data_IF_368230248912
#
_entry.id   IF_368230248912
#
_cell.length_a   1.000
_cell.length_b   1.000
_cell.length_c   1.000
_cell.angle_alpha   90.00
_cell.angle_beta   90.00
_cell.angle_gamma   90.00
#
_symmetry.space_group_name_H-M   'P 1'
#
loop_
_entity.id
_entity.type
_entity.pdbx_description
1 polymer ?
#
# COMPACT_ATOMS: atom_id res chain seq x y z
N UNK A 1 -5.25 29.57 32.12
CA UNK A 1 -5.92 28.28 32.47
C UNK A 1 -5.37 27.33 30.99
N UNK A 2 -4.87 26.46 31.70
CA UNK A 2 -4.43 25.28 30.60
C UNK A 2 -5.57 24.58 30.98
N UNK A 3 -6.49 24.02 29.46
CA UNK A 3 -7.36 23.27 29.16
C UNK A 3 -6.93 21.64 29.39
N UNK A 4 -6.50 20.90 30.38
CA UNK A 4 -6.39 19.67 30.06
C UNK A 4 -6.99 18.85 29.16
N UNK A 5 -6.78 18.55 28.33
CA UNK A 5 -7.43 17.63 27.28
C UNK A 5 -7.99 16.01 27.30
N UNK A 6 -8.65 15.66 28.41
CA UNK A 6 -8.84 14.26 28.93
C UNK A 6 -9.16 13.79 27.70
N UNK A 7 -8.39 12.57 27.61
CA UNK A 7 -8.27 11.58 26.31
C UNK A 7 -9.18 10.33 26.89
N UNK A 8 -10.37 10.04 26.34
CA UNK A 8 -10.81 9.02 27.15
C UNK A 8 -9.85 7.53 26.70
N UNK A 9 -9.64 6.83 27.93
CA UNK A 9 -8.83 5.39 27.19
C UNK A 9 -9.08 4.54 26.04
N UNK A 10 -10.27 5.02 25.34
CA UNK A 10 -11.42 4.05 24.24
C UNK A 10 -11.16 4.71 23.05
N UNK A 11 -11.22 6.51 23.51
CA UNK A 11 -10.16 7.32 22.28
C UNK A 11 -9.21 6.40 21.35
N UNK A 12 -8.22 6.99 22.81
CA UNK A 12 -6.49 6.36 22.51
C UNK A 12 -6.82 5.24 22.02
N UNK A 13 -7.50 3.85 22.17
CA UNK A 13 -7.71 2.51 21.56
C UNK A 13 -8.48 2.63 20.27
N UNK A 14 -9.16 3.34 19.79
CA UNK A 14 -10.02 3.38 18.33
C UNK A 14 -8.72 4.32 17.99
N UNK A 15 -8.08 4.90 18.17
CA UNK A 15 -6.96 5.90 17.55
C UNK A 15 -5.82 4.74 17.21
N UNK A 16 -5.16 4.45 17.90
CA UNK A 16 -4.49 2.76 17.98
C UNK A 16 -5.01 2.12 16.88
N UNK A 17 -6.38 1.89 16.85
CA UNK A 17 -6.78 0.78 15.14
C UNK A 17 -6.63 1.78 14.45
N UNK A 18 -6.64 2.51 14.24
CA UNK A 18 -5.94 3.75 13.69
C UNK A 18 -4.82 4.17 12.93
N UNK A 19 -3.76 3.79 13.85
CA UNK A 19 -2.71 3.90 13.46
C UNK A 19 -2.02 3.24 12.31
N UNK A 20 -1.37 3.87 11.74
CA UNK A 20 -1.13 3.97 10.35
C UNK A 20 -0.08 3.09 10.58
N UNK A 21 0.16 1.82 9.49
CA UNK A 21 0.58 0.55 9.64
C UNK A 21 2.58 1.23 9.46
N UNK A 22 2.90 0.10 10.23
CA UNK A 22 3.94 0.68 10.09
C UNK A 22 4.94 0.01 9.14
N UNK A 23 6.06 1.28 8.95
CA UNK A 23 6.76 0.66 7.68
C UNK A 23 7.72 -0.40 8.02
N UNK A 24 8.18 -1.58 7.44
CA UNK A 24 8.65 -2.67 7.25
C UNK A 24 10.22 -2.89 6.09
N UNK A 25 10.82 -3.92 6.52
CA UNK A 25 12.19 -3.20 5.48
C UNK A 25 11.65 -4.84 4.41
N UNK A 26 10.70 -5.19 4.78
CA UNK A 26 10.53 -6.72 3.64
C UNK A 26 9.27 -7.29 4.06
N UNK A 27 8.50 -7.87 3.67
CA UNK A 27 7.25 -8.67 3.90
C UNK A 27 6.90 -9.39 2.35
N UNK A 28 6.65 -11.07 3.06
CA UNK A 28 6.87 -11.79 1.59
C UNK A 28 7.89 -12.46 0.60
N UNK A 29 8.64 -11.89 0.84
CA UNK A 29 10.00 -11.63 -0.03
C UNK A 29 9.70 -10.26 -1.27
N UNK A 30 8.87 -9.20 -0.61
CA UNK A 30 8.77 -7.68 -1.08
C UNK A 30 9.62 -6.71 -0.34
N UNK A 31 10.66 -6.20 -0.95
CA UNK A 31 11.39 -5.33 -0.09
C UNK A 31 11.16 -3.49 -0.84
N UNK A 32 12.00 -2.91 -0.40
CA UNK A 32 12.10 -1.22 -0.77
C UNK A 32 12.83 -1.60 -2.33
N UNK A 33 12.72 -0.72 -3.04
CA UNK A 33 13.50 -0.36 -4.40
C UNK A 33 13.36 -1.71 -5.01
N UNK A 34 12.37 -2.67 -4.88
CA UNK A 34 12.23 -3.97 -6.12
C UNK A 34 11.59 -3.62 -6.73
N UNK A 35 11.68 -3.75 -8.06
CA UNK A 35 11.15 -4.09 -9.51
C UNK A 35 9.78 -5.17 -9.05
N UNK A 36 8.58 -4.66 -9.47
CA UNK A 36 7.07 -5.39 -9.57
C UNK A 36 6.45 -4.75 -10.53
N UNK A 37 5.15 -6.00 -10.98
CA UNK A 37 4.32 -5.78 -11.73
C UNK A 37 2.88 -5.87 -11.10
N UNK A 38 2.14 -4.38 -11.28
CA UNK A 38 0.96 -4.84 -10.59
C UNK A 38 -0.10 -5.54 -11.59
N UNK A 39 -0.95 -6.17 -10.99
CA UNK A 39 -1.83 -6.65 -12.22
C UNK A 39 -3.62 -6.68 -11.54
N UNK A 40 -4.07 -5.59 -12.70
CA UNK A 40 -5.31 -5.47 -12.25
C UNK A 40 -6.19 -6.81 -13.08
N UNK A 41 -7.08 -7.04 -12.33
CA UNK A 41 -7.65 -8.21 -13.02
C UNK A 41 -9.44 -8.24 -12.92
N UNK A 42 -9.98 -7.14 -11.93
CA UNK A 42 -11.31 -7.02 -12.34
C UNK A 42 -12.14 -6.69 -13.70
N UNK A 43 -11.20 -6.22 -14.72
CA UNK A 43 -11.75 -5.43 -16.00
C UNK A 43 -10.91 -6.73 -17.46
N UNK A 44 -12.01 -7.49 -17.93
CA UNK A 44 -10.69 -7.73 -19.35
C UNK A 44 -10.90 -7.32 -20.55
N UNK A 45 -9.31 -7.04 -20.79
CA UNK A 45 -8.33 -8.04 -20.70
C UNK A 45 -7.67 -7.09 -19.54
N UNK A 46 -6.71 -8.82 -18.46
CA UNK A 46 -6.00 -8.02 -17.59
C UNK A 46 -5.29 -6.94 -18.01
N UNK A 47 -4.62 -6.36 -17.29
CA UNK A 47 -3.88 -5.23 -17.08
C UNK A 47 -2.75 -5.09 -16.54
N UNK A 48 -1.90 -5.13 -16.77
CA UNK A 48 -0.32 -5.41 -16.41
C UNK A 48 0.57 -4.03 -16.55
N UNK A 49 0.74 -3.74 -15.02
CA UNK A 49 1.57 -2.03 -14.62
C UNK A 49 2.73 -2.25 -14.02
N UNK A 50 3.52 -1.75 -14.53
CA UNK A 50 5.32 -2.78 -13.93
C UNK A 50 5.16 -1.14 -13.05
N UNK A 51 6.14 -1.06 -11.89
CA UNK A 51 6.23 0.13 -11.07
C UNK A 51 7.72 -1.19 -9.90
N UNK A 52 8.05 0.37 -9.28
CA UNK A 52 9.00 -0.17 -8.02
C UNK A 52 8.33 -0.12 -6.79
N UNK A 53 8.64 -0.99 -5.66
CA UNK A 53 8.22 -0.46 -4.65
C UNK A 53 9.17 0.37 -3.93
N UNK A 54 7.96 1.94 -3.30
CA UNK A 54 9.19 2.53 -2.28
C UNK A 54 8.71 1.95 -1.01
N UNK A 55 8.19 1.80 -0.56
CA UNK A 55 7.47 1.62 1.03
C UNK A 55 6.66 -0.05 1.08
N UNK A 56 7.21 -0.65 1.84
CA UNK A 56 6.15 -1.95 2.71
C UNK A 56 6.10 -1.47 3.95
N UNK A 57 4.48 -2.06 4.01
CA UNK A 57 3.37 -1.49 5.19
C UNK A 57 3.44 -3.03 5.74
N UNK A 58 3.42 -2.64 7.13
CA UNK A 58 2.97 -4.14 7.76
C UNK A 58 1.61 -4.80 7.59
N UNK A 59 0.53 -3.66 7.41
CA UNK A 59 -0.31 -4.74 6.81
C UNK A 59 -0.52 -5.63 5.64
N UNK A 60 0.27 -5.94 5.01
CA UNK A 60 0.40 -6.66 3.56
C UNK A 60 0.28 -5.60 2.19
N UNK A 61 0.82 -4.49 2.50
CA UNK A 61 0.43 -3.34 1.59
C UNK A 61 1.57 -2.39 1.30
N UNK A 62 1.77 -2.43 0.15
CA UNK A 62 3.20 -1.37 -0.57
C UNK A 62 2.58 -0.07 -1.17
N UNK A 63 3.15 1.02 -0.93
CA UNK A 63 3.30 2.04 -1.91
C UNK A 63 4.54 1.87 -3.01
N UNK A 64 3.86 1.81 -4.07
CA UNK A 64 4.44 1.62 -5.41
C UNK A 64 4.50 3.07 -6.28
N UNK A 65 5.51 3.20 -6.89
CA UNK A 65 5.60 4.03 -7.77
C UNK A 65 5.69 3.36 -9.55
N UNK A 66 4.60 3.94 -10.10
CA UNK A 66 4.46 3.03 -11.22
C UNK A 66 5.18 3.90 -12.26
N UNK A 67 6.06 3.13 -13.50
CA UNK A 67 7.06 3.78 -14.42
C UNK A 67 6.08 5.07 -15.15
N UNK A 68 4.75 4.75 -15.85
CA UNK A 68 3.99 5.66 -16.19
C UNK A 68 2.58 5.86 -15.98
N UNK A 69 1.96 6.99 -16.11
CA UNK A 69 0.92 7.01 -15.67
C UNK A 69 -0.34 5.91 -16.06
N UNK A 70 -0.85 5.48 -15.23
CA UNK A 70 -1.80 4.06 -15.33
C UNK A 70 -3.24 4.74 -15.36
N UNK A 71 -4.34 3.95 -16.63
CA UNK A 71 -5.68 4.45 -16.59
C UNK A 71 -5.90 4.54 -15.44
N UNK A 72 -7.47 5.17 -15.40
CA UNK A 72 -8.17 6.08 -13.73
C UNK A 72 -8.61 4.63 -13.16
N UNK A 73 -9.23 4.10 -14.24
CA UNK A 73 -10.03 3.19 -13.91
C UNK A 73 -9.08 1.28 -13.66
N UNK A 74 -7.79 1.39 -13.76
CA UNK A 74 -6.79 0.24 -13.14
C UNK A 74 -6.48 1.30 -12.05
N UNK A 75 -5.98 2.76 -11.88
CA UNK A 75 -5.41 3.09 -10.34
C UNK A 75 -6.32 2.90 -9.40
N UNK A 76 -7.89 2.86 -9.76
CA UNK A 76 -8.92 2.89 -8.98
C UNK A 76 -9.27 1.48 -8.38
N UNK A 77 -9.14 0.39 -8.83
CA UNK A 77 -8.48 -1.10 -8.49
C UNK A 77 -7.48 -1.33 -7.85
N UNK A 78 -6.17 -1.23 -8.05
CA UNK A 78 -5.11 -1.53 -7.54
C UNK A 78 -4.43 -0.63 -6.51
N UNK A 79 -4.62 0.58 -6.12
CA UNK A 79 -4.54 1.75 -5.33
C UNK A 79 -6.02 2.13 -4.60
N UNK A 80 -5.36 1.85 -2.97
CA UNK A 80 -6.59 2.02 -2.07
C UNK A 80 -5.44 3.08 -0.87
N UNK A 81 -6.32 4.37 -0.92
CA UNK A 81 -5.65 4.69 0.13
C UNK A 81 -3.76 5.76 -0.59
N UNK A 82 -3.39 5.59 -1.70
CA UNK A 82 -1.77 5.68 -2.13
C UNK A 82 -1.37 4.10 -1.69
N UNK A 83 -1.94 3.18 -1.57
CA UNK A 83 -0.97 1.94 -1.37
C UNK A 83 -1.88 0.56 -2.15
N UNK A 84 -0.74 -0.76 -2.52
CA UNK A 84 -1.13 -1.37 -3.49
C UNK A 84 -1.42 -2.77 -2.15
N UNK A 85 -2.16 -3.51 -2.66
CA UNK A 85 -1.86 -4.89 -2.08
C UNK A 85 -1.26 -5.56 -2.64
N UNK A 86 0.19 -6.06 -1.71
CA UNK A 86 0.87 -7.22 -2.12
C UNK A 86 0.43 -8.30 -3.07
N UNK A 87 -0.40 -8.56 -2.46
CA UNK A 87 -1.47 -9.72 -3.83
C UNK A 87 -1.54 -9.45 -4.96
N UNK A 88 -1.26 -8.40 -5.52
CA UNK A 88 -1.26 -8.00 -7.02
C UNK A 88 -0.05 -7.85 -6.83
N UNK A 89 0.59 -7.85 -7.05
CA UNK A 89 1.93 -7.54 -7.18
C UNK A 89 2.61 -8.82 -7.03
N UNK A 90 2.88 -8.89 -8.56
CA UNK A 90 4.42 -10.40 -8.65
C UNK A 90 5.56 -9.55 -9.03
N UNK A 91 6.43 -10.33 -8.25
CA UNK A 91 8.06 -9.66 -8.36
C UNK A 91 8.34 -10.13 -9.99
N UNK A 92 9.34 -9.45 -10.42
CA UNK A 92 10.22 -9.62 -11.23
C UNK A 92 11.30 -10.03 -10.99
N UNK A 93 11.71 -11.34 -10.97
CA UNK A 93 13.25 -11.62 -10.51
C UNK A 93 13.95 -11.27 -11.63
N UNK A 94 15.06 -10.40 -11.08
CA UNK A 94 16.14 -9.72 -11.98
C UNK A 94 16.96 -11.52 -12.43
#
# INVERSE_FOLDING_TARGET
MLQQVTFSPELVKALAISASPLKVSEKWGFRENQRVVAQAVTNLPIQIQPGTILYVWEDGTATVKFDYQIPFDTERELVRCGRVDLHYLTRISS
#
